data_IF_429120651384
#
_entry.id   IF_429120651384
#
_cell.length_a   1.000
_cell.length_b   1.000
_cell.length_c   1.000
_cell.angle_alpha   90.00
_cell.angle_beta   90.00
_cell.angle_gamma   90.00
#
_symmetry.space_group_name_H-M   'P 1'
#
loop_
_entity.id
_entity.type
_entity.pdbx_description
1 polymer ?
#
# COMPACT_ATOMS: atom_id res chain seq x y z
N UNK A 1 7.45 7.42 8.54
CA UNK A 1 6.94 6.59 9.11
C UNK A 1 6.56 5.57 7.09
N UNK A 2 6.43 4.36 7.45
CA UNK A 2 6.70 3.24 6.30
C UNK A 2 5.82 2.15 6.55
N UNK A 3 5.16 2.32 5.29
CA UNK A 3 3.96 1.52 4.95
C UNK A 3 4.29 0.55 3.74
N UNK A 4 3.39 -0.74 3.96
CA UNK A 4 3.13 -1.07 2.43
C UNK A 4 1.61 -1.01 1.98
N UNK A 5 1.60 -0.69 0.20
CA UNK A 5 0.37 -0.29 0.21
C UNK A 5 -0.79 -1.14 -0.46
N UNK A 6 -1.46 -2.13 -0.55
CA UNK A 6 -1.89 -2.80 -1.37
C UNK A 6 -2.45 -2.32 -2.70
N UNK A 7 -2.44 -2.77 -3.64
CA UNK A 7 -3.21 -2.68 -4.89
C UNK A 7 -4.49 -1.88 -4.64
N UNK A 8 -5.46 -2.50 -3.90
CA UNK A 8 -6.76 -2.05 -4.13
C UNK A 8 -7.16 -0.97 -3.65
N UNK A 9 -5.91 -0.18 -2.09
CA UNK A 9 -6.10 0.78 -1.96
C UNK A 9 -5.78 1.69 -2.80
N UNK A 10 -4.49 1.91 -3.69
CA UNK A 10 -4.13 2.56 -4.54
C UNK A 10 -5.24 2.18 -5.67
N UNK A 11 -6.18 1.69 -6.41
CA UNK A 11 -7.10 1.94 -6.98
C UNK A 11 -7.89 2.81 -6.42
N UNK A 12 -8.77 2.41 -5.24
CA UNK A 12 -9.86 2.66 -4.57
C UNK A 12 -9.47 4.74 -4.21
N UNK A 13 -8.06 4.69 -3.90
CA UNK A 13 -7.79 6.07 -3.62
C UNK A 13 -8.16 6.83 -5.19
N UNK A 14 -7.79 6.40 -6.21
CA UNK A 14 -7.87 7.34 -7.66
C UNK A 14 -9.66 6.83 -7.71
N UNK A 15 -10.12 6.26 -7.37
CA UNK A 15 -11.39 6.50 -8.04
C UNK A 15 -12.40 7.38 -7.26
N UNK A 16 -12.18 7.41 -6.08
CA UNK A 16 -13.06 8.28 -5.29
C UNK A 16 -11.70 9.21 -4.29
N UNK A 17 -12.09 10.47 -4.94
CA UNK A 17 -11.10 11.75 -4.41
C UNK A 17 -11.60 11.61 -2.79
N UNK A 18 -12.61 11.42 -2.18
CA UNK A 18 -13.04 11.29 -0.57
C UNK A 18 -12.85 10.85 0.37
N UNK A 19 -12.46 9.30 -0.14
CA UNK A 19 -12.46 8.56 0.63
C UNK A 19 -11.36 8.28 1.46
N UNK A 20 -11.23 7.38 2.29
CA UNK A 20 -9.61 6.91 3.43
C UNK A 20 -9.05 6.44 2.34
N UNK A 21 -9.08 5.73 1.36
CA UNK A 21 -8.16 5.33 0.28
C UNK A 21 -7.53 6.78 0.17
N UNK A 22 -8.19 7.47 -0.78
CA UNK A 22 -7.50 8.71 -1.27
C UNK A 22 -6.63 9.87 -0.08
N UNK A 23 -7.47 9.60 0.95
CA UNK A 23 -6.37 10.42 2.29
C UNK A 23 -5.33 10.00 2.63
N UNK A 24 -5.44 8.63 2.48
CA UNK A 24 -4.08 7.58 2.85
C UNK A 24 -3.07 8.14 1.43
N UNK A 25 -3.23 7.97 0.29
CA UNK A 25 -2.60 8.36 -0.94
C UNK A 25 -1.93 9.35 -0.70
N UNK A 26 -3.16 10.75 -0.46
CA UNK A 26 -1.98 12.08 -0.64
C UNK A 26 -1.28 12.28 0.48
N UNK A 27 -1.36 11.08 2.08
CA UNK A 27 -0.22 11.84 2.71
C UNK A 27 1.00 10.73 1.98
N UNK A 28 0.74 9.68 1.18
CA UNK A 28 2.23 9.02 0.36
C UNK A 28 2.65 10.16 -0.33
N UNK A 29 1.65 10.50 -1.48
CA UNK A 29 2.17 11.40 -2.50
C UNK A 29 2.73 13.01 -1.59
N UNK A 30 2.27 13.44 -0.68
CA UNK A 30 2.43 14.43 -0.18
C UNK A 30 3.96 14.20 0.85
N UNK A 31 4.74 13.03 0.71
CA UNK A 31 6.07 12.90 1.15
C UNK A 31 5.86 12.74 2.72
N UNK A 32 4.76 12.57 3.33
CA UNK A 32 4.14 12.11 4.95
C UNK A 32 4.61 10.74 5.51
N UNK A 33 4.24 9.84 4.28
CA UNK A 33 4.47 8.65 4.60
C UNK A 33 5.17 7.92 3.41
N UNK A 34 6.12 7.18 3.56
CA UNK A 34 6.59 6.24 2.65
C UNK A 34 6.25 5.05 1.83
N UNK A 35 6.29 4.26 0.73
CA UNK A 35 5.80 3.25 0.63
C UNK A 35 7.05 2.18 0.46
N UNK A 36 7.04 0.94 1.03
CA UNK A 36 7.40 -0.09 0.35
C UNK A 36 7.27 -0.94 -0.54
N UNK A 37 8.70 -1.32 -1.40
CA UNK A 37 7.97 -1.46 -2.40
C UNK A 37 9.02 -2.80 -3.49
N UNK A 38 9.00 -3.32 -3.91
CA UNK A 38 9.30 -3.70 -4.68
C UNK A 38 9.56 -4.31 -6.38
N UNK A 39 9.77 -4.98 -7.43
CA UNK A 39 9.63 -4.93 -8.40
C UNK A 39 8.33 -5.78 -8.80
N UNK A 40 7.83 -6.84 -7.67
CA UNK A 40 6.62 -7.55 -8.11
C UNK A 40 5.21 -6.48 -7.69
N UNK A 41 5.68 -5.43 -6.43
CA UNK A 41 4.65 -4.81 -6.27
C UNK A 41 4.52 -3.67 -7.80
N UNK A 42 5.41 -3.01 -7.54
CA UNK A 42 5.38 -2.07 -8.75
C UNK A 42 5.06 -2.43 -9.96
N UNK A 43 5.31 -3.80 -10.58
CA UNK A 43 4.55 -4.17 -11.59
C UNK A 43 3.10 -4.47 -11.50
N UNK A 44 2.56 -4.77 -10.23
CA UNK A 44 1.68 -5.11 -10.06
C UNK A 44 0.40 -3.85 -9.96
N UNK A 45 1.05 -2.70 -9.26
CA UNK A 45 0.74 -1.69 -9.99
C UNK A 45 -0.27 -1.28 -11.21
N UNK A 46 1.42 -1.16 -11.98
CA UNK A 46 1.46 -0.75 -13.32
C UNK A 46 -0.03 -1.52 -14.15
N UNK A 47 0.20 -2.79 -14.21
CA UNK A 47 -0.71 -3.76 -14.30
C UNK A 47 -2.09 -3.53 -14.57
N UNK A 48 -2.46 -3.24 -12.47
CA UNK A 48 -3.82 -3.13 -12.37
C UNK A 48 -4.34 -1.53 -12.92
N UNK A 49 -3.49 -0.59 -12.61
CA UNK A 49 -3.90 1.01 -13.16
C UNK A 49 -3.73 0.73 -14.45
N UNK A 50 -3.27 -0.17 -15.51
CA UNK A 50 -3.66 0.28 -16.72
C UNK A 50 -5.04 -0.64 -17.54
N UNK A 51 -5.41 -1.25 -16.47
CA UNK A 51 -6.70 -2.18 -17.39
C UNK A 51 -8.33 -1.30 -17.46
N UNK A 52 -8.38 -1.33 -18.99
CA UNK A 52 -9.45 -0.44 -19.66
C UNK A 52 -10.38 -0.04 -18.66
N UNK A 53 -11.02 -1.16 -17.31
CA UNK A 53 -12.29 -1.07 -17.02
C UNK A 53 -12.33 0.54 -15.80
N UNK A 54 -11.13 0.77 -15.28
CA UNK A 54 -11.13 1.84 -14.50
C UNK A 54 -10.82 3.15 -15.28
N UNK A 55 -10.37 3.21 -16.26
CA UNK A 55 -10.66 4.56 -17.00
C UNK A 55 -9.54 5.44 -16.66
N UNK A 56 -8.40 5.50 -16.16
CA UNK A 56 -7.80 6.36 -15.58
C UNK A 56 -6.91 7.03 -16.72
N UNK A 57 -5.99 8.19 -16.59
CA UNK A 57 -5.22 8.41 -17.37
C UNK A 57 -3.99 8.17 -17.68
N UNK A 58 -3.77 7.71 -18.64
CA UNK A 58 -1.78 6.84 -18.61
C UNK A 58 -1.20 8.43 -18.03
N UNK A 59 -1.44 9.36 -18.36
CA UNK A 59 -0.43 10.60 -17.93
C UNK A 59 -0.50 10.21 -16.22
N UNK A 60 -1.43 10.58 -15.57
CA UNK A 60 -2.08 10.49 -13.90
C UNK A 60 -1.36 9.36 -13.37
N UNK A 61 -1.29 8.04 -14.38
CA UNK A 61 -0.58 6.91 -13.90
C UNK A 61 0.84 7.05 -13.27
N UNK A 62 1.50 7.33 -14.61
CA UNK A 62 2.88 7.37 -14.59
C UNK A 62 3.04 8.34 -13.43
N UNK A 63 2.42 9.48 -13.49
CA UNK A 63 3.19 10.03 -12.69
C UNK A 63 2.77 9.78 -11.05
N UNK A 64 1.56 9.34 -10.67
CA UNK A 64 1.82 8.67 -9.54
C UNK A 64 2.46 7.27 -9.46
N UNK A 65 2.91 6.62 -10.53
CA UNK A 65 3.73 5.39 -10.14
C UNK A 65 5.43 5.85 -10.02
N UNK A 66 5.75 7.19 -10.58
CA UNK A 66 7.09 7.11 -10.70
C UNK A 66 7.25 8.03 -9.43
N UNK A 67 6.43 8.50 -9.33
CA UNK A 67 6.20 9.48 -7.29
C UNK A 67 6.40 8.07 -6.28
N UNK A 68 5.64 7.33 -6.30
CA UNK A 68 5.63 6.05 -5.32
C UNK A 68 6.86 5.48 -5.42
N UNK A 69 7.80 4.92 -6.50
CA UNK A 69 8.87 4.26 -6.97
C UNK A 69 10.08 5.50 -6.39
N UNK A 70 10.24 6.81 -6.95
CA UNK A 70 11.21 7.68 -6.11
C UNK A 70 10.97 8.38 -4.99
N UNK A 71 10.10 8.52 -4.10
CA UNK A 71 10.06 8.93 -2.96
C UNK A 71 9.62 7.66 -1.92
N UNK A 72 9.50 6.18 -2.26
CA UNK A 72 9.75 4.89 -1.54
C UNK A 72 10.91 4.33 -1.24
N UNK A 73 10.66 3.25 -0.71
CA UNK A 73 11.66 2.75 -0.21
C UNK A 73 11.88 1.09 -1.11
N UNK A 74 13.37 0.66 -1.80
CA UNK A 74 13.05 -0.31 -2.45
C UNK A 74 13.43 -1.51 -1.77
N UNK A 75 12.75 -2.40 -1.54
CA UNK A 75 13.36 -3.39 -0.60
C UNK A 75 13.44 -4.59 -0.90
N UNK A 76 14.45 -4.96 -0.43
CA UNK A 76 14.72 -7.08 -0.88
C UNK A 76 14.45 -8.24 0.17
N UNK A 77 13.03 -8.08 -0.18
CA UNK A 77 12.05 -9.41 0.15
C UNK A 77 12.35 -11.29 0.11
N UNK A 78 14.05 -10.82 -0.08
CA UNK A 78 13.83 -12.62 -0.99
C UNK A 78 13.95 -13.56 0.40
N UNK A 79 14.40 -12.90 1.32
CA UNK A 79 14.23 -14.23 2.76
C UNK A 79 12.53 -14.42 3.64
N UNK A 80 11.82 -13.53 2.69
CA UNK A 80 10.46 -14.21 3.29
C UNK A 80 9.78 -14.60 2.26
N UNK A 81 9.91 -16.43 2.19
CA UNK A 81 9.10 -17.00 1.69
C UNK A 81 7.96 -18.22 2.31
N UNK A 82 7.30 -18.80 1.17
CA UNK A 82 6.29 -19.70 2.47
C UNK A 82 5.55 -18.90 3.49
N UNK A 83 4.99 -17.76 2.50
CA UNK A 83 3.29 -17.15 3.72
C UNK A 83 2.15 -17.86 2.76
N UNK A 84 1.76 -18.39 4.41
CA UNK A 84 0.59 -18.83 4.54
C UNK A 84 -0.91 -17.97 4.20
N UNK A 85 -1.10 -17.29 2.75
CA UNK A 85 -2.24 -16.87 2.60
C UNK A 85 -3.12 -16.74 1.46
N UNK A 86 -4.47 -16.81 1.86
CA UNK A 86 -4.99 -17.33 0.71
C UNK A 86 -4.95 -17.23 -0.81
N UNK A 87 -4.57 -15.96 -0.58
CA UNK A 87 -4.02 -15.66 -2.03
C UNK A 87 -2.65 -15.59 -2.35
N UNK A 88 -2.01 -16.42 -3.34
CA UNK A 88 -0.21 -16.49 -3.33
C UNK A 88 0.20 -15.26 -4.01
N UNK A 89 -0.92 -14.33 -4.59
CA UNK A 89 -0.91 -13.38 -5.36
C UNK A 89 -0.24 -11.73 -4.16
N UNK A 90 -1.23 -12.11 -3.30
CA UNK A 90 -0.79 -11.17 -1.96
C UNK A 90 0.44 -11.09 -1.15
N UNK A 91 1.45 -12.59 -1.33
CA UNK A 91 2.62 -12.60 -0.78
C UNK A 91 3.60 -11.81 -1.03
N UNK A 92 3.74 -10.83 -2.20
CA UNK A 92 4.90 -9.84 -1.90
C UNK A 92 4.26 -9.06 -1.19
N UNK A 93 2.96 -8.33 -0.95
CA UNK A 93 2.70 -6.98 -0.19
C UNK A 93 3.18 -7.41 1.48
N UNK A 94 2.77 -8.73 1.81
CA UNK A 94 3.29 -9.11 3.24
C UNK A 94 5.11 -9.44 3.24
N UNK A 95 5.31 -10.15 2.15
CA UNK A 95 6.81 -9.97 2.37
C UNK A 95 7.85 -8.70 2.28
N UNK A 96 6.91 -7.74 1.52
CA UNK A 96 8.11 -6.41 1.88
C UNK A 96 7.87 -5.84 2.66
N UNK A 97 6.37 -6.18 3.86
CA UNK A 97 6.16 -5.15 4.63
C UNK A 97 6.92 -6.01 6.10
N UNK A 98 7.20 -7.77 6.02
CA UNK A 98 7.91 -8.23 6.68
C UNK A 98 9.33 -7.95 6.78
N UNK A 99 10.09 -7.68 5.71
CA UNK A 99 11.51 -7.61 5.33
C UNK A 99 11.79 -5.99 5.48
N UNK A 100 11.18 -5.17 5.44
CA UNK A 100 11.25 -3.80 5.57
C UNK A 100 10.76 -3.28 7.34
N UNK A 101 10.31 -4.22 8.25
CA UNK A 101 9.23 -3.74 9.55
C UNK A 101 8.78 -3.07 8.91
N UNK A 102 7.93 -3.05 8.00
CA UNK A 102 6.76 -2.00 8.25
C UNK A 102 5.82 -1.57 9.15
N UNK A 103 5.61 -0.46 9.12
CA UNK A 103 4.56 0.42 10.87
C UNK A 103 3.23 -0.76 10.26
N UNK A 104 3.01 -0.45 9.00
CA UNK A 104 1.84 -1.09 9.02
C UNK A 104 1.69 -1.76 7.04
N UNK A 105 0.83 -2.43 6.99
CA UNK A 105 0.56 -3.08 5.62
C UNK A 105 -0.88 -2.55 5.72
N UNK A 106 -1.41 -1.26 4.63
CA UNK A 106 -3.28 -1.28 4.27
C UNK A 106 -3.61 -1.83 3.55
N UNK A 107 -4.68 -1.97 3.57
CA UNK A 107 -5.17 -3.42 2.62
C UNK A 107 -7.11 -2.54 2.82
N UNK A 108 -7.55 -2.55 1.81
CA UNK A 108 -9.12 -2.88 1.68
C UNK A 108 -9.88 -4.10 2.00
N UNK A 109 -9.13 -5.12 1.88
CA UNK A 109 -9.32 -6.32 2.53
C UNK A 109 -9.12 -7.09 3.36
N UNK A 110 -9.33 -6.59 4.87
CA UNK A 110 -8.35 -7.91 5.72
C UNK A 110 -8.30 -9.04 5.60
N UNK A 111 -9.02 -9.65 5.31
CA UNK A 111 -9.50 -11.31 4.62
C UNK A 111 -8.51 -11.71 4.21
N UNK A 112 -7.85 -10.66 3.51
CA UNK A 112 -6.61 -12.05 2.48
C UNK A 112 -5.51 -11.79 3.12
N UNK A 113 -5.33 -11.42 4.47
CA UNK A 113 -3.92 -11.21 5.94
C UNK A 113 -4.61 -11.68 6.57
N UNK A 114 -4.98 -13.07 6.69
CA UNK A 114 -5.64 -13.81 8.06
C UNK A 114 -4.67 -13.25 9.55
N UNK A 115 -5.00 -12.87 10.55
CA UNK A 115 -4.01 -12.87 11.96
C UNK A 115 -3.28 -13.89 11.92
N UNK A 116 -3.18 -14.98 11.48
CA UNK A 116 -2.70 -15.94 12.14
C UNK A 116 -1.43 -16.71 11.04
N UNK A 117 -1.38 -15.61 9.46
CA UNK A 117 -0.65 -15.46 8.72
C UNK A 117 0.59 -14.24 8.47
N UNK A 118 -0.07 -13.53 9.61
CA UNK A 118 0.77 -11.75 9.44
C UNK A 118 2.30 -12.07 9.61
N UNK A 119 2.43 -12.96 10.90
CA UNK A 119 3.90 -12.81 11.09
C UNK A 119 4.44 -11.61 12.16
N UNK A 120 3.56 -11.02 12.86
CA UNK A 120 3.41 -10.11 13.75
C UNK A 120 3.43 -8.36 12.48
N UNK A 121 3.13 -8.92 11.35
CA UNK A 121 2.42 -7.83 10.77
C UNK A 121 1.12 -6.68 10.83
N UNK A 122 1.94 -5.80 11.07
CA UNK A 122 0.36 -5.07 11.70
C UNK A 122 -0.11 -4.55 10.08
N UNK A 123 -1.32 -5.09 10.21
CA UNK A 123 -2.23 -5.22 8.85
C UNK A 123 -3.57 -4.58 9.35
N UNK A 124 -4.10 -3.46 8.45
CA UNK A 124 -5.18 -2.36 8.88
C UNK A 124 -6.38 -2.13 7.53
N UNK A 125 -6.91 -1.27 7.86
CA UNK A 125 -7.53 -0.89 6.50
C UNK A 125 -7.66 0.49 6.61
N UNK A 126 -7.66 1.18 5.20
CA UNK A 126 -7.77 2.76 5.10
C UNK A 126 -8.12 3.48 6.34
N UNK A 127 -9.02 2.84 6.38
CA UNK A 127 -10.00 4.11 7.43
C UNK A 127 -9.23 3.68 9.04
N UNK A 128 -8.54 2.92 9.40
CA UNK A 128 -7.68 2.38 10.51
C UNK A 128 -6.52 3.20 10.29
N UNK A 129 -6.11 3.59 9.11
CA UNK A 129 -4.73 3.98 8.88
C UNK A 129 -4.96 5.43 9.20
N UNK A 130 -5.88 5.93 8.90
CA UNK A 130 -6.03 7.59 8.71
C UNK A 130 -6.26 7.94 10.17
N UNK A 131 -6.92 7.16 11.08
CA UNK A 131 -7.42 7.24 12.54
C UNK A 131 -5.96 7.60 13.10
N UNK A 132 -5.16 6.35 12.91
CA UNK A 132 -3.75 6.23 13.80
C UNK A 132 -2.86 7.34 13.45
N UNK A 133 -3.42 7.87 12.10
CA UNK A 133 -2.07 8.78 11.82
C UNK A 133 -3.11 10.36 12.17
N UNK A 134 -3.76 10.66 12.24
CA UNK A 134 -5.02 11.79 13.05
C UNK A 134 -4.35 11.25 14.65
N UNK A 135 -4.38 10.33 15.14
CA UNK A 135 -3.57 10.50 16.44
C UNK A 135 -2.31 10.68 16.91
N UNK A 136 -1.21 10.46 15.74
CA UNK A 136 -0.11 10.89 15.82
C UNK A 136 0.27 11.83 15.61
N UNK A 137 -0.83 12.77 14.75
CA UNK A 137 -0.46 14.07 14.51
C UNK A 137 -1.39 15.22 14.05
N UNK A 138 -1.87 15.11 15.69
CA UNK A 138 -3.17 16.18 15.74
C UNK A 138 -2.78 17.55 15.26
N UNK A 139 -4.49 18.16 14.72
CA UNK A 139 -3.47 19.10 14.09
C UNK A 139 -4.02 20.36 15.16
N UNK A 140 -2.85 21.72 14.96
CA UNK A 140 -2.93 22.45 15.92
C UNK A 140 -3.91 23.11 15.93
N UNK A 141 -4.32 23.86 16.77
CA UNK A 141 -5.50 24.70 16.60
C UNK A 141 -4.95 26.09 17.12
#
# INVERSE_FOLDING_TARGET
MKIVLDTNVLVSGLLQPLGNPAQTLMLVLAGAVHVCHDKRILAEYAEVLARPRFKFDEKQVREVLTKLEADGLTIDATAQQDLDLPDPDDEPFLAVALAAQADYLVTGNLADYPPSSRRGCSVVSPAEFVEVWRRMHPKAE
#
